data_IF_846935425203
#
_entry.id   IF_846935425203
#
_cell.length_a   1.000
_cell.length_b   1.000
_cell.length_c   1.000
_cell.angle_alpha   90.00
_cell.angle_beta   90.00
_cell.angle_gamma   90.00
#
_symmetry.space_group_name_H-M   'P 1'
#
loop_
_entity.id
_entity.type
_entity.pdbx_description
1 polymer ?
#
# COMPACT_ATOMS: atom_id res chain seq x y z
N UNK A 1 14.75 -16.08 -11.16
CA UNK A 1 14.05 -15.85 -9.73
C UNK A 1 13.58 -16.58 -9.31
N UNK A 2 13.09 -16.85 -7.74
CA UNK A 2 12.41 -17.33 -7.21
C UNK A 2 10.74 -16.59 -7.17
N UNK A 3 9.91 -17.58 -7.63
CA UNK A 3 8.77 -16.87 -7.86
C UNK A 3 8.07 -16.92 -6.00
N UNK A 4 7.95 -15.83 -5.62
CA UNK A 4 7.16 -15.62 -4.34
C UNK A 4 6.04 -15.80 -4.83
N UNK A 5 5.49 -16.69 -3.43
CA UNK A 5 3.98 -17.52 -3.27
C UNK A 5 3.40 -15.89 -3.18
N UNK A 6 1.93 -15.76 -3.76
CA UNK A 6 1.00 -15.02 -4.35
C UNK A 6 -0.78 -15.94 -4.28
N UNK A 7 -1.63 -15.06 -3.94
CA UNK A 7 -2.71 -15.64 -3.97
C UNK A 7 -3.33 -15.15 -5.67
N UNK A 8 -4.06 -15.83 -6.34
CA UNK A 8 -4.56 -15.49 -7.92
C UNK A 8 -5.65 -14.33 -7.05
N UNK A 9 -5.62 -13.51 -7.89
CA UNK A 9 -6.34 -12.26 -8.27
C UNK A 9 -7.03 -12.31 -8.97
N UNK A 10 -8.73 -11.60 -9.00
CA UNK A 10 -9.61 -11.46 -10.25
C UNK A 10 -10.00 -9.98 -10.13
N UNK A 11 -9.70 -9.50 -11.60
CA UNK A 11 -9.59 -8.19 -11.57
C UNK A 11 -11.26 -7.89 -12.03
N UNK A 12 -11.73 -6.70 -10.58
CA UNK A 12 -13.46 -6.70 -11.04
C UNK A 12 -13.12 -5.12 -11.42
N UNK A 13 -13.74 -4.79 -12.55
CA UNK A 13 -14.25 -3.32 -12.66
C UNK A 13 -15.16 -2.75 -12.00
N UNK A 14 -15.04 -1.59 -11.07
CA UNK A 14 -15.98 -0.54 -10.38
C UNK A 14 -15.73 0.86 -11.15
N UNK A 15 -16.47 1.72 -11.38
CA UNK A 15 -16.94 2.45 -12.49
C UNK A 15 -16.06 3.41 -12.71
N UNK A 16 -15.30 3.71 -10.93
CA UNK A 16 -14.33 4.58 -11.42
C UNK A 16 -12.77 3.95 -10.40
N UNK A 17 -13.24 2.96 -10.05
CA UNK A 17 -11.92 2.24 -9.45
C UNK A 17 -11.28 0.98 -10.16
N UNK A 18 -10.49 0.64 -10.52
CA UNK A 18 -9.72 -0.89 -10.17
C UNK A 18 -9.54 -1.88 -9.16
N UNK A 19 -9.98 -2.71 -8.94
CA UNK A 19 -10.16 -3.53 -8.19
C UNK A 19 -9.46 -5.19 -8.43
N UNK A 20 -8.82 -5.55 -7.33
CA UNK A 20 -8.01 -7.05 -7.31
C UNK A 20 -9.21 -7.66 -5.96
N UNK A 21 -9.78 -8.67 -5.83
CA UNK A 21 -10.31 -9.68 -5.06
C UNK A 21 -8.84 -11.03 -5.40
N UNK A 22 -9.15 -11.00 -4.18
CA UNK A 22 -8.39 -12.77 -3.99
C UNK A 22 -9.07 -13.27 -2.25
N UNK A 23 -9.17 -14.57 -2.70
CA UNK A 23 -9.17 -15.81 -1.17
C UNK A 23 -7.60 -15.84 -0.69
N UNK A 24 -7.46 -15.10 0.44
CA UNK A 24 -6.39 -15.40 1.45
C UNK A 24 -6.69 -16.70 2.59
N UNK A 25 -6.19 -17.82 2.14
CA UNK A 25 -6.16 -18.82 2.88
C UNK A 25 -4.96 -19.06 3.68
N UNK A 26 -4.97 -18.37 5.03
CA UNK A 26 -4.22 -18.55 6.22
C UNK A 26 -4.76 -19.90 7.00
N UNK A 27 -5.16 -18.97 8.50
CA UNK A 27 -5.59 -20.27 9.63
C UNK A 27 -6.99 -19.64 8.92
N UNK A 28 -7.80 -19.38 8.63
CA UNK A 28 -8.93 -19.31 8.12
C UNK A 28 -9.01 -18.48 6.63
N UNK A 29 -10.29 -18.90 5.55
CA UNK A 29 -10.18 -18.20 4.47
C UNK A 29 -11.13 -16.78 4.44
N UNK A 30 -10.45 -16.03 4.38
CA UNK A 30 -10.89 -14.00 3.93
C UNK A 30 -11.00 -13.86 2.85
N UNK A 31 -12.04 -13.04 2.38
CA UNK A 31 -11.62 -12.26 1.29
C UNK A 31 -11.32 -11.08 1.30
N UNK A 32 -10.10 -10.80 0.17
CA UNK A 32 -9.46 -9.24 0.24
C UNK A 32 -9.68 -8.71 -0.87
N UNK A 33 -9.43 -7.54 -0.42
CA UNK A 33 -9.39 -6.78 -1.97
C UNK A 33 -8.57 -5.72 -1.91
N UNK A 34 -7.67 -5.35 -3.41
CA UNK A 34 -6.88 -4.41 -3.50
C UNK A 34 -7.80 -3.46 -4.26
N UNK A 35 -7.39 -1.99 -3.74
CA UNK A 35 -8.25 -1.45 -4.75
C UNK A 35 -6.87 -0.44 -5.39
N UNK A 36 -7.03 0.27 -6.43
CA UNK A 36 -6.62 1.42 -7.11
C UNK A 36 -7.59 2.47 -7.63
N UNK A 37 -7.54 3.75 -5.97
CA UNK A 37 -8.88 4.64 -6.08
C UNK A 37 -8.13 6.01 -6.69
N UNK A 38 -8.33 6.62 -7.73
CA UNK A 38 -8.21 7.86 -8.06
C UNK A 38 -8.36 8.35 -6.91
N UNK A 39 -7.22 9.55 -6.20
CA UNK A 39 -7.31 10.34 -5.84
C UNK A 39 -6.97 11.86 -5.61
N UNK A 40 -6.01 12.43 -6.82
CA UNK A 40 -5.82 13.84 -7.06
C UNK A 40 -5.07 13.45 -8.47
N UNK A 41 -4.82 14.53 -9.11
CA UNK A 41 -3.87 14.65 -10.35
C UNK A 41 -2.49 15.65 -10.31
N UNK A 42 -1.44 14.85 -10.83
CA UNK A 42 -0.19 15.72 -10.34
C UNK A 42 0.86 15.30 -11.57
N UNK A 43 1.22 16.45 -12.49
CA UNK A 43 1.62 16.99 -14.23
C UNK A 43 0.97 16.06 -15.13
N UNK A 44 -0.70 16.59 -14.97
CA UNK A 44 -1.42 15.99 -15.68
C UNK A 44 -1.61 14.41 -15.89
N UNK A 45 -0.81 13.69 -14.93
CA UNK A 45 -1.04 12.28 -14.47
C UNK A 45 -2.02 12.17 -13.62
N UNK A 46 -2.93 11.06 -13.34
CA UNK A 46 -3.75 10.39 -12.69
C UNK A 46 -3.22 10.08 -10.99
N UNK A 47 -3.35 10.81 -10.08
CA UNK A 47 -2.78 9.70 -8.94
C UNK A 47 -3.96 8.69 -8.26
N UNK A 48 -3.43 7.59 -8.10
CA UNK A 48 -3.89 6.57 -7.68
C UNK A 48 -3.19 5.99 -6.32
N UNK A 49 -4.23 5.71 -5.08
CA UNK A 49 -4.25 5.34 -3.96
C UNK A 49 -3.76 3.51 -3.88
N UNK A 50 -2.93 3.24 -3.93
CA UNK A 50 -2.85 1.57 -3.15
C UNK A 50 -3.39 1.07 -2.22
N UNK A 51 -4.62 0.92 -1.96
CA UNK A 51 -5.41 0.43 -0.76
C UNK A 51 -5.76 -0.62 -0.62
N UNK A 52 -5.57 -1.65 0.17
CA UNK A 52 -5.42 -2.96 0.46
C UNK A 52 -6.44 -3.57 1.74
N UNK A 53 -6.96 -4.09 1.85
CA UNK A 53 -7.90 -4.85 3.51
C UNK A 53 -8.68 -5.99 2.80
N UNK A 54 -9.33 -6.31 4.01
CA UNK A 54 -10.55 -7.47 4.65
C UNK A 54 -11.56 -7.01 4.00
N UNK A 55 -12.32 -7.40 2.52
CA UNK A 55 -13.51 -7.09 1.97
C UNK A 55 -14.76 -7.35 2.46
N UNK A 56 -15.63 -6.23 2.77
CA UNK A 56 -16.84 -5.96 3.25
C UNK A 56 -17.91 -6.57 2.01
N UNK A 57 -18.15 -8.15 1.87
CA UNK A 57 -19.14 -8.12 0.18
C UNK A 57 -20.55 -7.18 0.75
N UNK A 58 -21.41 -6.98 2.03
CA UNK A 58 -22.70 -6.47 1.85
C UNK A 58 -21.89 -4.61 1.48
N UNK A 59 -21.14 -4.06 1.65
CA UNK A 59 -20.92 -2.94 1.21
C UNK A 59 -20.23 -2.94 0.34
N UNK A 60 -19.46 -3.50 -0.15
CA UNK A 60 -18.97 -3.62 -1.37
C UNK A 60 -17.50 -2.90 -0.99
N UNK A 61 -16.72 -2.67 0.04
CA UNK A 61 -16.22 -1.87 0.49
C UNK A 61 -14.85 -2.35 1.15
N UNK A 62 -13.59 -1.70 1.12
CA UNK A 62 -12.13 -2.50 2.00
C UNK A 62 -12.61 -2.37 3.28
N UNK A 63 -12.10 -2.94 4.35
CA UNK A 63 -11.59 -2.49 5.66
C UNK A 63 -10.16 -2.78 5.81
N UNK A 64 -9.50 -1.92 6.15
CA UNK A 64 -7.84 -1.39 6.23
C UNK A 64 -7.72 -1.36 7.23
N UNK A 65 -8.52 -0.87 8.24
CA UNK A 65 -7.66 -0.81 9.43
C UNK A 65 -7.59 -1.95 11.01
N UNK A 66 -8.14 -3.24 10.24
CA UNK A 66 -7.54 -4.69 11.06
C UNK A 66 -6.74 -4.83 10.87
N UNK A 67 -6.68 -6.12 11.19
CA UNK A 67 -5.74 -7.13 11.47
C UNK A 67 -6.26 -8.25 11.84
N UNK A 68 -6.24 -9.56 10.85
CA UNK A 68 -7.03 -10.41 11.00
C UNK A 68 -6.17 -11.53 11.33
N UNK A 69 -4.35 -10.99 11.48
CA UNK A 69 -4.08 -12.60 12.12
C UNK A 69 -4.08 -13.79 11.43
N UNK A 70 -4.03 -13.67 10.04
CA UNK A 70 -4.03 -14.89 9.35
C UNK A 70 -3.57 -15.58 9.46
N UNK A 71 -2.10 -15.47 9.73
CA UNK A 71 -0.89 -16.47 9.90
C UNK A 71 0.07 -15.96 8.12
N UNK A 72 -0.62 -15.59 7.13
CA UNK A 72 -0.09 -15.56 5.80
C UNK A 72 0.55 -14.14 4.81
N UNK A 73 0.88 -13.39 5.93
CA UNK A 73 1.20 -11.99 6.30
C UNK A 73 2.49 -11.79 4.81
N UNK A 74 2.98 -12.59 4.51
CA UNK A 74 3.90 -12.72 3.50
C UNK A 74 3.40 -12.73 1.66
N UNK A 75 2.27 -13.75 1.68
CA UNK A 75 1.98 -14.19 0.67
C UNK A 75 0.75 -13.24 0.39
N UNK A 76 -0.14 -12.02 1.35
CA UNK A 76 -0.66 -11.42 1.12
C UNK A 76 -0.29 -10.50 0.66
N UNK A 77 1.45 -9.71 1.59
CA UNK A 77 1.45 -8.56 0.78
C UNK A 77 2.69 -8.81 -0.67
N UNK A 78 3.01 -9.93 -0.57
CA UNK A 78 3.53 -10.00 -1.96
C UNK A 78 2.29 -10.43 -3.39
N UNK A 79 1.37 -10.53 -2.67
CA UNK A 79 -0.28 -10.73 -3.71
C UNK A 79 -0.60 -9.24 -4.07
N UNK A 80 -0.49 -8.29 -3.28
CA UNK A 80 -0.64 -6.80 -3.20
C UNK A 80 0.29 -5.86 -4.32
N UNK A 81 1.62 -6.35 -4.44
CA UNK A 81 2.88 -5.91 -5.09
C UNK A 81 2.55 -6.59 -6.23
N UNK A 82 2.30 -7.34 -6.97
CA UNK A 82 2.08 -8.19 -7.73
C UNK A 82 1.53 -7.73 -8.63
N UNK A 83 -0.07 -7.38 -8.38
CA UNK A 83 -0.84 -6.59 -9.19
C UNK A 83 -0.40 -5.31 -9.31
N UNK A 84 0.77 -4.56 -9.35
CA UNK A 84 1.67 -3.58 -9.57
C UNK A 84 1.41 -3.35 -10.93
N UNK A 85 2.76 -4.32 -11.55
CA UNK A 85 2.65 -4.34 -12.95
C UNK A 85 1.72 -4.21 -13.98
N UNK A 86 0.43 -5.35 -13.39
CA UNK A 86 -0.50 -5.58 -14.36
C UNK A 86 -1.59 -3.92 -14.62
N UNK A 87 -1.37 -3.13 -12.93
CA UNK A 87 -2.04 -1.89 -12.65
C UNK A 87 -1.70 -0.88 -14.13
N UNK A 88 -0.02 -0.94 -14.40
CA UNK A 88 0.44 -0.27 -15.21
C UNK A 88 0.56 -0.54 -16.53
N UNK A 89 0.43 -2.03 -17.13
CA UNK A 89 -0.09 -2.31 -18.21
C UNK A 89 -1.53 -1.92 -18.83
N UNK A 90 -1.98 -1.91 -18.33
CA UNK A 90 -3.82 -0.85 -18.54
C UNK A 90 -3.90 0.66 -17.85
N UNK A 91 -2.85 1.21 -17.73
CA UNK A 91 -2.73 2.33 -17.00
C UNK A 91 -1.39 3.11 -17.13
N UNK A 92 -0.71 3.20 -18.24
CA UNK A 92 0.69 3.91 -18.10
C UNK A 92 1.00 4.95 -17.48
N UNK A 93 0.15 5.90 -17.86
CA UNK A 93 0.36 6.91 -17.77
C UNK A 93 -0.10 7.69 -16.01
N UNK A 94 -0.76 6.59 -15.63
CA UNK A 94 -0.89 6.74 -14.01
C UNK A 94 0.02 7.08 -13.28
N UNK A 95 -0.14 7.52 -11.59
CA UNK A 95 1.16 7.65 -10.64
C UNK A 95 0.14 6.57 -9.38
N UNK A 96 0.55 5.64 -8.86
CA UNK A 96 0.60 5.06 -7.94
C UNK A 96 1.26 5.96 -6.54
N UNK A 97 0.46 6.36 -5.64
CA UNK A 97 0.48 6.88 -4.41
C UNK A 97 0.49 5.52 -3.34
N UNK A 98 1.64 5.65 -2.41
CA UNK A 98 1.19 4.34 -1.39
C UNK A 98 1.61 5.40 -0.11
N UNK A 99 0.71 4.72 0.55
CA UNK A 99 0.61 5.44 2.39
C UNK A 99 0.49 4.42 3.32
N UNK A 100 0.65 4.56 4.76
CA UNK A 100 0.12 3.72 5.76
C UNK A 100 -1.19 4.08 5.91
N UNK A 101 -2.03 3.45 6.23
CA UNK A 101 -3.56 3.59 6.61
C UNK A 101 -3.08 3.98 8.20
N UNK A 102 -1.99 3.92 8.46
CA UNK A 102 -1.92 4.25 10.24
C UNK A 102 -0.93 5.60 10.23
N UNK A 103 -0.55 6.05 9.08
CA UNK A 103 0.14 7.19 8.89
C UNK A 103 -0.50 8.66 9.08
N UNK A 104 -2.29 8.56 9.18
CA UNK A 104 -2.69 9.75 9.10
C UNK A 104 -2.78 10.35 10.53
N UNK A 105 -2.66 11.86 10.85
CA UNK A 105 -2.58 12.70 12.08
C UNK A 105 -3.50 12.29 13.00
N UNK A 106 -4.83 11.83 12.96
CA UNK A 106 -5.60 11.65 13.97
C UNK A 106 -5.61 9.60 14.34
N UNK A 107 -4.45 9.27 13.96
CA UNK A 107 -4.40 7.99 14.31
C UNK A 107 -3.97 7.57 15.49
N UNK A 108 -2.90 8.67 16.19
CA UNK A 108 -2.63 8.99 17.31
C UNK A 108 -3.16 8.96 18.24
N UNK A 109 -4.61 9.44 18.17
CA UNK A 109 -5.53 10.20 19.05
C UNK A 109 -6.12 8.74 19.11
N UNK A 110 -6.70 8.00 17.65
CA UNK A 110 -7.30 6.51 18.32
C UNK A 110 -6.50 5.78 18.69
N UNK A 111 -5.00 5.53 19.00
CA UNK A 111 -4.13 4.60 19.08
C UNK A 111 -3.60 4.93 20.18
N UNK A 112 -3.66 5.90 20.80
CA UNK A 112 -3.09 6.36 22.42
C UNK A 112 -4.04 5.29 23.65
N UNK A 113 -5.61 5.74 23.57
CA UNK A 113 -6.30 5.09 24.31
C UNK A 113 -6.25 3.20 24.28
N UNK A 114 -6.09 2.93 22.65
CA UNK A 114 -6.17 1.49 23.49
C UNK A 114 -4.70 0.82 22.96
N UNK A 115 -3.04 1.25 22.98
CA UNK A 115 -2.58 0.68 22.74
C UNK A 115 -2.22 0.20 23.53
N UNK A 116 -2.13 -1.45 23.46
CA UNK A 116 -1.60 -2.61 23.86
C UNK A 116 0.41 -2.43 24.23
N UNK A 117 0.98 -1.98 23.44
CA UNK A 117 2.38 -1.78 24.09
C UNK A 117 2.80 -0.63 25.05
N UNK A 118 1.84 -0.59 25.86
CA UNK A 118 1.92 0.94 26.28
C UNK A 118 2.61 2.23 26.14
N UNK A 119 1.80 2.69 25.16
CA UNK A 119 2.63 3.92 24.57
C UNK A 119 1.73 4.48 25.78
N UNK A 120 3.04 6.65 25.78
CA UNK A 120 2.65 7.29 26.91
C UNK A 120 2.44 8.71 26.02
N UNK A 121 3.64 8.83 25.37
CA UNK A 121 3.64 10.09 24.47
C UNK A 121 3.66 10.03 22.82
N UNK A 122 3.54 8.90 22.35
CA UNK A 122 3.63 8.53 20.67
C UNK A 122 2.94 7.18 20.96
N UNK A 123 2.18 6.86 19.64
CA UNK A 123 1.95 5.91 19.57
C UNK A 123 2.98 4.72 18.78
N UNK A 124 3.26 3.76 19.51
CA UNK A 124 4.68 2.41 19.14
C UNK A 124 3.73 1.92 17.57
N UNK A 125 2.55 1.92 16.59
CA UNK A 125 1.70 1.51 16.16
C UNK A 125 1.51 2.77 14.53
N UNK A 126 1.89 3.97 14.84
CA UNK A 126 1.94 5.01 14.10
C UNK A 126 3.20 4.20 13.08
N UNK A 127 2.49 4.88 11.24
CA UNK A 127 3.52 4.54 10.13
C UNK A 127 4.36 2.77 10.29
N UNK A 128 3.71 1.90 11.13
CA UNK A 128 4.27 0.57 10.73
C UNK A 128 4.00 0.00 9.11
N UNK A 129 2.82 0.22 8.62
CA UNK A 129 3.16 -0.36 7.63
C UNK A 129 3.34 0.60 6.43
N UNK A 130 3.42 1.78 6.12
CA UNK A 130 4.52 2.57 5.58
C UNK A 130 5.91 1.58 5.80
N UNK A 131 6.38 1.53 6.40
CA UNK A 131 7.99 1.38 6.99
C UNK A 131 8.01 -0.60 6.54
N UNK A 132 6.58 -1.35 5.90
CA UNK A 132 6.85 -2.74 5.41
C UNK A 132 6.79 -2.25 3.87
N UNK A 133 6.14 -1.12 3.30
CA UNK A 133 6.21 -0.48 2.13
C UNK A 133 7.84 -0.36 1.55
N UNK A 134 8.45 0.28 2.67
CA UNK A 134 9.87 1.41 2.18
C UNK A 134 10.91 0.29 2.35
N UNK A 135 10.63 -1.20 3.13
CA UNK A 135 11.29 -1.76 3.36
C UNK A 135 11.79 -2.65 2.19
N UNK A 136 10.56 -2.88 1.46
CA UNK A 136 10.60 -3.60 0.35
C UNK A 136 11.19 -2.93 -0.58
N UNK A 137 10.88 -1.42 -0.99
CA UNK A 137 11.46 -0.37 -1.91
C UNK A 137 12.54 -0.54 -1.63
N UNK A 138 13.08 -0.30 -0.37
CA UNK A 138 14.43 -0.11 -0.19
C UNK A 138 15.50 -1.47 -0.42
N UNK A 139 14.82 -2.65 -0.14
CA UNK A 139 15.74 -4.33 -0.65
C UNK A 139 15.63 -4.20 -1.97
N UNK A 140 14.87 -4.24 -2.56
CA UNK A 140 14.76 -4.37 -4.43
C UNK A 140 14.82 -3.29 -4.86
N UNK A 141 16.03 -2.05 -4.58
CA UNK A 141 15.90 -0.96 -4.89
C UNK A 141 16.09 -0.72 -7.09
N UNK A 142 17.64 -1.35 -6.23
CA UNK A 142 18.20 -1.29 -7.46
C UNK A 142 17.39 -1.83 -9.32
N UNK A 143 16.55 -3.26 -8.88
CA UNK A 143 15.71 -4.23 -9.60
C UNK A 143 14.87 -3.37 -10.34
N UNK A 144 13.72 -2.69 -8.79
CA UNK A 144 13.08 -1.99 -9.17
C UNK A 144 12.91 -0.74 -10.00
N UNK A 145 14.41 0.07 -10.13
CA UNK A 145 14.79 1.24 -10.37
C UNK A 145 14.80 0.92 -12.07
N UNK A 146 14.45 -0.23 -12.38
CA UNK A 146 14.43 -0.30 -13.98
C UNK A 146 13.35 -0.21 -14.46
N UNK A 147 12.78 -0.40 -13.46
CA UNK A 147 11.22 -0.21 -14.46
C UNK A 147 10.61 0.93 -13.91
N UNK A 148 10.84 1.40 -13.11
CA UNK A 148 9.87 2.36 -12.01
C UNK A 148 10.99 3.89 -11.52
N UNK A 149 10.04 4.76 -11.29
CA UNK A 149 10.82 6.15 -10.69
C UNK A 149 10.20 6.37 -9.30
N UNK A 150 10.97 6.51 -8.51
CA UNK A 150 10.48 6.45 -6.87
C UNK A 150 10.61 8.00 -6.27
N UNK A 151 9.17 8.62 -5.65
CA UNK A 151 9.43 9.70 -4.64
C UNK A 151 9.17 10.04 -3.46
N UNK A 152 9.61 10.23 -3.11
CA UNK A 152 9.00 9.82 -0.99
C UNK A 152 8.92 11.36 -0.66
N UNK A 153 7.87 11.41 0.14
CA UNK A 153 7.65 12.48 1.13
C UNK A 153 7.33 11.83 2.40
N UNK A 154 8.35 13.24 3.24
CA UNK A 154 8.34 12.68 4.81
C UNK A 154 7.80 14.33 5.20
N UNK A 155 6.77 13.97 5.93
CA UNK A 155 5.65 15.11 6.58
C UNK A 155 5.82 15.88 7.42
N UNK A 156 7.24 15.67 8.08
CA UNK A 156 7.63 16.08 9.42
C UNK A 156 8.78 16.83 8.86
N UNK A 157 9.36 16.97 7.58
CA UNK A 157 10.34 17.36 7.31
C UNK A 157 9.76 19.24 6.45
N UNK A 158 10.22 18.36 4.89
CA UNK A 158 9.76 19.87 3.78
C UNK A 158 8.27 19.65 3.46
N UNK A 159 8.07 18.24 3.80
CA UNK A 159 6.37 17.92 3.22
C UNK A 159 6.40 18.17 1.79
N UNK A 160 7.14 18.15 1.23
CA UNK A 160 7.01 17.53 -0.81
C UNK A 160 7.62 16.53 -0.99
N UNK A 161 7.34 15.94 -2.25
CA UNK A 161 7.73 14.90 -3.04
C UNK A 161 9.32 14.79 -3.58
N UNK A 162 10.24 14.44 -2.72
CA UNK A 162 11.66 14.32 -3.25
C UNK A 162 11.95 13.02 -3.77
N UNK A 163 13.08 12.92 -4.79
CA UNK A 163 13.55 11.83 -5.22
C UNK A 163 13.78 10.79 -4.45
N UNK A 164 13.41 9.49 -4.23
CA UNK A 164 13.60 8.64 -3.44
C UNK A 164 15.03 8.02 -2.80
N UNK A 165 15.67 8.00 -1.98
CA UNK A 165 16.54 7.84 -1.31
C UNK A 165 16.43 6.32 -0.37
N UNK A 166 17.24 5.08 -1.13
CA UNK A 166 16.84 4.08 0.10
C UNK A 166 17.17 4.49 1.65
N UNK A 167 16.64 4.09 2.62
CA UNK A 167 17.00 4.05 3.97
C UNK A 167 16.65 5.22 4.20
N UNK A 168 15.63 6.22 3.93
CA UNK A 168 15.17 7.59 4.56
C UNK A 168 13.70 7.19 4.57
N UNK A 169 13.97 8.01 5.90
CA UNK A 169 12.15 8.27 6.06
C UNK A 169 11.12 8.53 5.29
N UNK A 170 9.98 8.24 4.70
CA UNK A 170 9.31 8.82 4.28
C UNK A 170 7.61 7.98 4.83
N UNK A 171 6.87 8.89 4.57
CA UNK A 171 5.09 8.73 5.03
C UNK A 171 4.73 8.24 3.80
N UNK A 172 4.71 9.14 3.23
CA UNK A 172 4.20 8.78 1.56
C UNK A 172 5.03 8.22 0.02
N UNK A 173 4.98 7.14 -0.87
CA UNK A 173 6.02 6.88 -1.89
C UNK A 173 5.11 7.27 -2.91
N UNK A 174 4.90 7.79 -3.91
CA UNK A 174 4.93 8.02 -5.80
C UNK A 174 5.82 7.08 -6.27
N UNK A 175 4.92 6.16 -7.05
CA UNK A 175 5.42 4.99 -7.93
C UNK A 175 4.98 5.52 -9.21
N UNK A 176 6.00 5.93 -10.19
CA UNK A 176 6.25 6.40 -11.80
C UNK A 176 6.43 4.89 -12.39
N UNK A 177 5.68 4.61 -13.58
CA UNK A 177 6.06 3.09 -14.37
C UNK A 177 7.50 4.28 -15.37
N UNK A 178 8.38 3.82 -15.97
CA UNK A 178 9.16 4.62 -16.56
C UNK A 178 8.58 3.89 -18.45
N UNK A 179 9.08 4.65 -19.15
CA UNK A 179 8.20 4.61 -20.93
C UNK A 179 9.70 3.75 -21.07
#
# INVERSE_FOLDING_TARGET
MNTLPIYATERTEAEIKIRYLFASVGEKTIVKAIEYSPVTIIDSKTVYNLGFGDYDEDKGTIIDNINSNNGDIYIVFNTVLSTIPSFFETNPDAVIIVSGSDSHENFINDCLPKCTKKCTDKCKNHQRRIKTYRYYVDKNFDELSESFTFFGRNKTKENLFVQYIPNQDYDDILVYKKK
#
